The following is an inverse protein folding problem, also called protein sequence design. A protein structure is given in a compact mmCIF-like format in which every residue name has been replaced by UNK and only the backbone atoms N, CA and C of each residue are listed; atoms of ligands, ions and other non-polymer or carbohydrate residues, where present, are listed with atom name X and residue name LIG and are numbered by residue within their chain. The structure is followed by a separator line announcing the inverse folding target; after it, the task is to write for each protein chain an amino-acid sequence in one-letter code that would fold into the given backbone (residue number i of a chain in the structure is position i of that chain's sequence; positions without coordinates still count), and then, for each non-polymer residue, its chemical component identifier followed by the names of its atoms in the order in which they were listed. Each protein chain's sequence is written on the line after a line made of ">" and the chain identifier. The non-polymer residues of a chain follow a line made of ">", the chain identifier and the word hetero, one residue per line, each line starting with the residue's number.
data_IF_716242422028
#
_entry.id   IF_716242422028
#
_cell.length_a   1.000
_cell.length_b   1.000
_cell.length_c   1.000
_cell.angle_alpha   90.00
_cell.angle_beta   90.00
_cell.angle_gamma   90.00
#
_symmetry.space_group_name_H-M   'P 1'
#
loop_
_entity.id
_entity.type
_entity.pdbx_description
1 polymer ?
#
# COMPACT_ATOMS: atom_id res chain seq x y z
N UNK A 1 -34.88 -97.54 33.45
CA UNK A 1 -33.27 -97.53 32.83
C UNK A 1 -33.12 -97.72 31.62
N UNK A 2 -32.57 -97.20 31.00
CA UNK A 2 -32.00 -97.28 29.25
C UNK A 2 -32.50 -98.49 28.37
N UNK A 3 -32.84 -98.10 27.15
CA UNK A 3 -32.21 -98.21 25.77
C UNK A 3 -33.14 -97.54 24.51
N UNK A 4 -33.05 -96.98 23.53
CA UNK A 4 -31.59 -96.97 22.45
C UNK A 4 -32.34 -96.07 21.33
N UNK A 5 -31.32 -95.78 20.71
CA UNK A 5 -31.09 -95.21 19.52
C UNK A 5 -31.95 -95.78 18.28
N UNK A 6 -32.07 -95.15 17.10
CA UNK A 6 -31.71 -94.94 15.66
C UNK A 6 -32.57 -93.82 14.70
N UNK A 7 -32.31 -92.59 14.09
CA UNK A 7 -31.56 -92.86 12.47
C UNK A 7 -32.12 -92.72 11.38
N UNK A 8 -31.93 -91.98 10.49
CA UNK A 8 -32.47 -91.67 9.45
C UNK A 8 -33.00 -91.62 8.62
N UNK A 9 -33.94 -90.59 8.09
CA UNK A 9 -32.56 -89.73 6.78
C UNK A 9 -33.42 -89.68 5.60
N UNK A 10 -33.47 -89.20 4.52
CA UNK A 10 -34.04 -88.38 2.60
C UNK A 10 -35.44 -87.83 3.02
N UNK A 11 -35.44 -87.09 2.71
CA UNK A 11 -34.91 -86.39 0.86
C UNK A 11 -35.28 -86.15 -0.38
N UNK A 12 -35.47 -84.59 -0.65
CA UNK A 12 -36.39 -84.32 -1.99
C UNK A 12 -35.45 -83.38 -2.62
N UNK A 13 -34.84 -84.10 -3.80
CA UNK A 13 -34.05 -82.79 -4.74
C UNK A 13 -35.14 -82.32 -4.92
N UNK A 14 -34.89 -80.77 -5.48
CA UNK A 14 -35.83 -80.00 -6.24
C UNK A 14 -34.66 -79.14 -6.92
N UNK A 15 -34.85 -79.33 -8.82
CA UNK A 15 -33.64 -78.69 -9.37
C UNK A 15 -33.32 -77.59 -9.64
N UNK A 16 -32.18 -77.21 -9.78
CA UNK A 16 -31.72 -75.58 -10.13
C UNK A 16 -32.28 -74.90 -11.38
N UNK A 17 -32.62 -73.67 -11.33
CA UNK A 17 -33.06 -72.78 -12.11
C UNK A 17 -32.95 -71.29 -11.48
N UNK A 18 -31.87 -70.81 -11.39
CA UNK A 18 -31.33 -69.81 -11.03
C UNK A 18 -30.07 -69.57 -11.55
N UNK A 19 -29.85 -68.95 -12.73
CA UNK A 19 -28.26 -68.21 -12.89
C UNK A 19 -27.97 -67.37 -13.64
N UNK A 20 -29.16 -66.52 -14.45
CA UNK A 20 -29.17 -65.40 -15.19
C UNK A 20 -29.55 -64.15 -14.57
N UNK A 21 -30.05 -64.44 -13.46
CA UNK A 21 -30.40 -62.87 -12.32
C UNK A 21 -29.09 -62.27 -11.58
N UNK A 22 -27.85 -63.32 -11.69
CA UNK A 22 -27.31 -63.15 -10.69
C UNK A 22 -26.05 -62.10 -10.77
N UNK A 23 -26.06 -61.94 -12.43
CA UNK A 23 -24.90 -61.24 -13.03
C UNK A 23 -25.17 -59.31 -12.86
N UNK A 24 -26.21 -59.73 -13.70
CA UNK A 24 -26.94 -58.06 -14.05
C UNK A 24 -27.05 -57.36 -12.95
N UNK A 25 -27.21 -58.14 -11.49
CA UNK A 25 -27.19 -57.12 -10.34
C UNK A 25 -26.00 -56.72 -9.67
N UNK A 26 -24.96 -58.17 -9.90
CA UNK A 26 -24.09 -57.49 -9.88
C UNK A 26 -22.99 -56.49 -10.86
N UNK A 27 -23.79 -56.51 -12.04
CA UNK A 27 -22.91 -55.28 -12.59
C UNK A 27 -23.32 -54.11 -12.40
N UNK A 28 -24.75 -53.95 -12.25
CA UNK A 28 -25.85 -52.82 -11.23
C UNK A 28 -25.44 -52.62 -10.12
N UNK A 29 -24.84 -53.44 -9.03
CA UNK A 29 -24.04 -53.21 -8.07
C UNK A 29 -22.78 -51.97 -8.10
N UNK A 30 -21.55 -53.14 -8.92
CA UNK A 30 -20.62 -51.88 -9.24
C UNK A 30 -20.72 -50.68 -10.03
N UNK A 31 -21.59 -50.69 -10.75
CA UNK A 31 -21.69 -49.62 -11.37
C UNK A 31 -22.06 -48.13 -10.47
N UNK A 32 -23.14 -48.65 -9.58
CA UNK A 32 -23.51 -47.66 -8.46
C UNK A 32 -22.95 -47.61 -7.41
N UNK A 33 -21.57 -48.38 -7.33
CA UNK A 33 -20.55 -47.79 -6.31
C UNK A 33 -19.53 -47.10 -7.33
N UNK A 34 -19.54 -47.27 -8.56
CA UNK A 34 -18.31 -46.35 -8.95
C UNK A 34 -19.10 -45.15 -9.36
N UNK A 35 -20.39 -44.80 -9.80
CA UNK A 35 -21.01 -43.50 -9.48
C UNK A 35 -21.14 -42.68 -7.85
N UNK A 36 -21.12 -43.47 -7.09
CA UNK A 36 -21.20 -42.69 -6.16
C UNK A 36 -19.69 -42.75 -5.25
N UNK A 37 -18.61 -43.19 -6.07
CA UNK A 37 -17.44 -42.98 -5.71
C UNK A 37 -16.59 -41.33 -6.71
N UNK A 38 -17.22 -41.44 -8.04
CA UNK A 38 -17.22 -40.51 -8.77
C UNK A 38 -17.70 -39.20 -8.25
N UNK A 39 -19.30 -38.81 -7.75
CA UNK A 39 -19.63 -38.26 -7.39
C UNK A 39 -18.77 -37.42 -5.71
N UNK A 40 -18.25 -38.52 -4.62
CA UNK A 40 -17.69 -37.73 -3.99
C UNK A 40 -16.32 -37.57 -4.28
N UNK A 41 -15.87 -37.56 -5.48
CA UNK A 41 -14.27 -37.05 -5.60
C UNK A 41 -15.04 -35.73 -5.91
N UNK A 42 -15.75 -35.33 -7.16
CA UNK A 42 -16.48 -34.30 -7.56
C UNK A 42 -16.61 -33.58 -6.42
N UNK A 43 -17.54 -33.87 -5.12
CA UNK A 43 -17.62 -32.93 -3.79
C UNK A 43 -16.60 -32.64 -3.08
N UNK A 44 -15.99 -33.85 -3.13
CA UNK A 44 -14.13 -33.05 -2.92
C UNK A 44 -13.33 -32.10 -3.33
N UNK A 45 -13.60 -31.85 -4.78
CA UNK A 45 -13.08 -31.05 -5.78
C UNK A 45 -13.88 -30.22 -5.75
N UNK A 46 -15.20 -29.80 -5.17
CA UNK A 46 -16.08 -28.27 -5.27
C UNK A 46 -15.43 -27.90 -3.93
N UNK A 47 -15.36 -28.80 -2.74
CA UNK A 47 -15.16 -28.29 -1.42
C UNK A 47 -13.47 -27.84 -1.34
N UNK A 48 -12.46 -28.21 -2.07
CA UNK A 48 -11.30 -27.81 -2.19
C UNK A 48 -11.15 -26.28 -2.98
N UNK A 49 -11.94 -26.17 -3.53
CA UNK A 49 -12.00 -24.90 -4.68
C UNK A 49 -13.09 -24.17 -3.57
N UNK A 50 -13.83 -23.66 -3.19
CA UNK A 50 -14.42 -23.27 -2.25
C UNK A 50 -13.52 -22.87 -1.36
N UNK A 51 -13.10 -23.76 -0.91
CA UNK A 51 -11.70 -22.94 0.15
C UNK A 51 -10.51 -22.05 -0.11
N UNK A 52 -10.41 -22.65 -1.38
CA UNK A 52 -9.23 -21.58 -1.80
C UNK A 52 -9.98 -20.14 -2.51
N UNK A 53 -11.54 -20.15 -2.63
CA UNK A 53 -12.15 -18.93 -2.77
C UNK A 53 -11.97 -18.04 -1.52
N UNK A 54 -12.01 -18.98 -0.45
CA UNK A 54 -12.81 -17.90 0.55
C UNK A 54 -11.47 -17.43 1.05
N UNK A 55 -9.91 -18.22 1.18
CA UNK A 55 -9.03 -18.16 1.16
C UNK A 55 -8.55 -16.46 0.70
N UNK A 56 -9.04 -16.66 -1.08
CA UNK A 56 -8.75 -15.16 -1.40
C UNK A 56 -9.48 -14.05 -0.94
N UNK A 57 -10.60 -14.71 -0.86
CA UNK A 57 -11.81 -13.41 0.04
C UNK A 57 -10.65 -13.16 1.26
N UNK A 58 -10.26 -13.84 2.15
CA UNK A 58 -9.96 -13.34 3.37
C UNK A 58 -8.60 -12.43 2.73
N UNK A 59 -8.07 -12.94 1.75
CA UNK A 59 -6.71 -12.41 1.41
C UNK A 59 -6.78 -11.04 0.68
N UNK A 60 -7.54 -10.70 0.15
CA UNK A 60 -8.38 -9.24 -0.44
C UNK A 60 -9.10 -8.59 0.83
N UNK A 61 -9.53 -8.98 1.84
CA UNK A 61 -10.12 -8.16 2.88
C UNK A 61 -8.39 -7.64 3.96
N UNK A 62 -7.68 -8.73 4.27
CA UNK A 62 -6.33 -8.09 5.01
C UNK A 62 -5.91 -6.97 3.54
N UNK A 63 -5.76 -7.03 2.34
CA UNK A 63 -5.15 -5.85 1.41
C UNK A 63 -5.80 -4.78 1.86
N UNK A 64 -7.00 -5.30 1.53
CA UNK A 64 -8.05 -3.63 1.53
C UNK A 64 -8.11 -2.64 3.48
N UNK A 65 -8.26 -4.17 4.25
CA UNK A 65 -7.79 -3.46 5.48
C UNK A 65 -6.60 -2.92 5.61
N UNK A 66 -5.26 -2.62 4.97
CA UNK A 66 -3.74 -1.76 4.73
C UNK A 66 -3.78 -0.70 3.80
N UNK A 67 -5.16 -0.54 3.11
CA UNK A 67 -5.36 1.03 2.86
C UNK A 67 -5.93 1.29 4.03
N UNK A 68 -4.62 1.99 4.85
CA UNK A 68 -4.41 2.90 5.91
C UNK A 68 -5.24 4.26 5.01
N UNK A 69 -6.80 4.72 5.35
CA UNK A 69 -7.43 5.98 5.06
C UNK A 69 -6.24 6.66 6.02
N UNK A 70 -5.68 7.50 5.66
CA UNK A 70 -5.24 8.91 5.87
C UNK A 70 -6.17 9.85 6.56
N UNK A 71 -6.11 9.60 7.25
CA UNK A 71 -7.27 9.95 8.53
C UNK A 71 -6.90 11.26 8.80
N UNK A 72 -7.81 12.40 8.02
CA UNK A 72 -7.63 13.60 8.73
C UNK A 72 -7.14 13.86 9.65
N UNK A 73 -6.37 14.65 10.05
CA UNK A 73 -5.50 15.05 11.07
C UNK A 73 -5.87 15.95 11.53
N UNK A 74 -6.95 16.46 12.34
CA UNK A 74 -7.65 17.88 12.96
C UNK A 74 -5.96 18.95 13.15
N UNK A 75 -5.80 19.81 12.53
CA UNK A 75 -4.66 20.68 12.56
C UNK A 75 -4.96 21.43 13.60
N UNK A 76 -6.23 22.31 14.23
CA UNK A 76 -6.18 23.64 15.16
C UNK A 76 -7.71 23.76 15.05
N UNK A 77 -7.86 25.00 15.49
CA UNK A 77 -9.08 25.38 15.78
C UNK A 77 -8.77 27.03 15.12
N UNK A 78 -10.31 27.78 13.77
CA UNK A 78 -9.96 29.22 13.91
C UNK A 78 -11.07 29.46 15.21
N UNK A 79 -10.21 31.21 15.78
CA UNK A 79 -11.38 31.79 16.16
C UNK A 79 -11.18 32.72 15.34
N UNK A 80 -12.84 33.76 15.33
CA UNK A 80 -13.21 34.30 14.99
C UNK A 80 -12.21 35.58 15.04
N UNK A 81 -11.83 36.35 16.85
CA UNK A 81 -11.12 37.27 17.01
C UNK A 81 -9.79 36.79 17.42
N UNK A 82 -8.82 35.66 17.62
CA UNK A 82 -8.14 35.56 17.38
C UNK A 82 -7.14 34.92 16.51
N UNK A 83 -7.80 34.48 15.28
CA UNK A 83 -7.05 33.45 14.30
C UNK A 83 -6.89 32.39 14.49
N UNK A 84 -6.14 31.83 14.01
CA UNK A 84 -6.12 29.85 13.98
C UNK A 84 -5.18 29.77 15.46
N UNK A 85 -5.75 28.59 16.16
CA UNK A 85 -5.48 28.44 16.86
C UNK A 85 -4.76 26.83 16.96
N UNK A 86 -3.56 26.53 16.51
CA UNK A 86 -3.06 25.24 16.13
C UNK A 86 -2.62 24.09 17.50
N UNK A 87 -2.91 23.24 17.39
CA UNK A 87 -2.35 22.07 18.29
C UNK A 87 -0.60 22.10 18.34
N UNK A 88 0.08 22.46 18.95
CA UNK A 88 1.37 22.65 19.38
C UNK A 88 2.04 21.27 18.98
N UNK A 89 1.60 20.17 19.36
CA UNK A 89 2.46 18.97 19.34
C UNK A 89 2.62 18.29 17.75
N UNK A 90 1.68 19.03 16.67
CA UNK A 90 2.34 18.57 15.20
C UNK A 90 3.06 18.73 14.80
N UNK A 91 3.85 19.91 15.16
CA UNK A 91 5.54 20.61 14.86
C UNK A 91 6.07 19.96 15.68
N UNK A 92 6.83 19.15 16.47
CA UNK A 92 7.73 19.59 17.37
C UNK A 92 8.20 17.67 16.99
N UNK A 93 7.39 16.69 16.47
CA UNK A 93 7.72 15.26 16.70
C UNK A 93 8.08 14.81 15.27
N UNK A 94 6.90 15.47 14.08
CA UNK A 94 6.80 14.75 13.20
C UNK A 94 7.89 15.52 12.18
N UNK A 95 8.10 16.44 12.19
CA UNK A 95 8.97 17.54 10.99
C UNK A 95 10.72 17.39 11.55
N UNK A 96 11.15 17.47 12.31
CA UNK A 96 12.29 17.07 13.07
C UNK A 96 12.98 15.45 12.25
N UNK A 97 11.87 14.53 12.49
CA UNK A 97 12.34 13.15 12.07
C UNK A 97 12.02 12.77 10.56
N UNK A 98 11.33 13.51 10.10
CA UNK A 98 10.86 13.92 8.75
C UNK A 98 11.85 14.38 7.83
N UNK A 99 12.36 15.13 8.09
CA UNK A 99 13.58 16.24 7.47
C UNK A 99 15.02 15.87 7.86
N UNK A 100 15.17 14.93 8.68
CA UNK A 100 16.87 14.46 9.28
C UNK A 100 17.20 13.66 8.08
N UNK A 101 18.43 13.92 7.14
CA UNK A 101 19.24 13.24 6.20
C UNK A 101 18.41 13.48 4.82
N UNK A 102 17.21 14.65 5.01
CA UNK A 102 16.48 14.77 3.75
C UNK A 102 17.55 15.82 3.38
N UNK A 103 17.11 15.56 1.88
CA UNK A 103 18.07 16.68 1.17
C UNK A 103 16.47 17.62 0.57
N UNK A 104 16.60 19.23 1.17
CA UNK A 104 15.79 20.47 0.63
C UNK A 104 16.39 20.90 -0.54
N UNK A 105 15.52 20.83 -1.78
CA UNK A 105 15.79 22.51 -2.52
C UNK A 105 14.89 23.48 -2.32
N UNK A 106 16.29 24.68 -2.06
CA UNK A 106 15.56 25.62 -2.09
C UNK A 106 15.53 26.81 -3.34
N UNK A 107 14.10 27.20 -4.04
CA UNK A 107 14.20 28.01 -5.23
C UNK A 107 14.16 29.04 -4.61
N UNK A 108 15.44 30.21 -5.07
CA UNK A 108 15.13 31.14 -4.58
C UNK A 108 15.20 32.52 -5.78
N UNK A 109 15.39 33.77 -5.45
CA UNK A 109 16.16 34.53 -6.26
C UNK A 109 17.05 35.47 -5.90
N UNK A 110 17.88 35.94 -6.46
CA UNK A 110 19.26 36.75 -6.15
C UNK A 110 18.75 38.65 -5.75
N UNK A 111 18.52 38.58 -4.36
CA UNK A 111 17.81 40.46 -3.86
C UNK A 111 19.06 40.50 -2.66
N UNK A 112 19.38 41.59 -2.77
CA UNK A 112 20.37 42.11 -1.35
C UNK A 112 18.96 42.88 -0.46
N UNK A 113 19.36 42.41 0.93
CA UNK A 113 20.37 41.85 1.02
C UNK A 113 19.99 40.53 1.79
N UNK A 114 19.14 40.05 1.33
CA UNK A 114 18.47 37.82 1.41
C UNK A 114 19.33 36.94 0.77
N UNK A 115 19.65 37.31 -0.34
CA UNK A 115 20.64 36.82 -1.11
C UNK A 115 21.16 37.37 -2.12
N UNK A 116 22.80 36.67 -2.21
CA UNK A 116 23.41 37.50 -2.69
C UNK A 116 24.58 36.16 -3.12
N UNK A 117 25.56 36.81 -4.38
CA UNK A 117 27.17 35.83 -4.82
C UNK A 117 28.28 36.45 -4.08
N UNK A 118 28.79 35.66 -3.39
CA UNK A 118 29.87 36.16 -2.80
C UNK A 118 30.87 36.58 -3.86
N UNK A 119 31.71 37.40 -3.71
CA UNK A 119 32.66 38.49 -4.41
C UNK A 119 33.64 36.81 -4.78
N UNK A 120 34.07 36.03 -4.45
CA UNK A 120 34.62 34.53 -4.79
C UNK A 120 33.85 33.80 -5.27
N UNK A 121 32.46 33.68 -5.80
CA UNK A 121 31.45 32.67 -6.36
C UNK A 121 32.00 31.72 -7.13
N UNK A 122 32.85 31.98 -7.86
CA UNK A 122 33.61 31.25 -8.97
C UNK A 122 34.35 30.71 -8.13
N UNK A 123 35.02 30.40 -7.06
CA UNK A 123 36.16 29.12 -6.94
C UNK A 123 35.15 28.27 -5.75
N UNK A 124 34.16 28.97 -5.42
CA UNK A 124 33.20 28.10 -4.61
C UNK A 124 32.23 27.00 -4.84
N UNK A 125 31.86 26.10 -4.70
CA UNK A 125 30.84 25.15 -5.23
C UNK A 125 29.15 25.16 -4.14
N UNK A 126 28.31 24.50 -5.04
CA UNK A 126 27.07 24.65 -4.48
C UNK A 126 26.55 25.63 -3.54
N UNK A 127 26.15 25.90 -2.07
CA UNK A 127 25.74 26.62 -1.27
C UNK A 127 27.06 28.02 -1.34
N UNK A 128 27.81 27.34 -0.83
CA UNK A 128 29.41 27.98 -0.23
C UNK A 128 29.36 29.65 -1.46
N UNK A 129 28.71 29.11 -2.51
CA UNK A 129 28.68 30.58 -3.79
C UNK A 129 27.83 31.59 -3.09
N UNK A 130 26.84 31.37 -2.27
CA UNK A 130 26.01 32.29 -1.95
C UNK A 130 26.09 32.81 -0.57
N UNK A 131 25.81 34.16 -0.09
CA UNK A 131 25.26 34.87 1.00
C UNK A 131 24.36 35.87 1.59
N UNK A 132 24.35 35.76 2.55
CA UNK A 132 22.93 36.96 2.89
C UNK A 132 22.37 36.35 4.14
N UNK A 133 20.78 37.25 4.44
CA UNK A 133 20.15 36.78 5.62
C UNK A 133 19.59 35.67 5.24
N UNK A 134 18.87 34.79 4.55
CA UNK A 134 18.10 33.58 4.10
C UNK A 134 19.54 32.49 3.83
N UNK A 135 20.36 32.63 3.70
CA UNK A 135 21.52 31.35 3.24
C UNK A 135 21.97 31.81 5.16
N UNK A 136 22.04 32.62 5.70
CA UNK A 136 22.44 32.30 7.37
C UNK A 136 21.14 31.70 8.33
N UNK A 137 19.95 32.05 7.88
CA UNK A 137 18.86 31.55 8.73
C UNK A 137 18.57 29.71 8.47
N UNK A 138 18.89 29.48 6.56
CA UNK A 138 18.89 27.84 5.90
C UNK A 138 19.82 27.15 7.12
N UNK A 139 21.17 28.19 7.40
CA UNK A 139 22.03 27.16 7.86
C UNK A 139 21.65 26.97 9.08
N UNK A 140 21.45 27.99 9.84
CA UNK A 140 20.92 27.68 11.49
C UNK A 140 19.94 26.50 11.49
N UNK A 141 18.92 26.81 10.67
CA UNK A 141 17.90 25.52 10.54
C UNK A 141 18.44 24.34 10.17
N UNK A 142 19.17 24.24 9.43
CA UNK A 142 20.07 23.00 8.97
C UNK A 142 20.56 22.17 9.92
N UNK A 143 21.24 22.78 11.08
CA UNK A 143 21.70 22.30 11.96
C UNK A 143 21.07 22.16 13.35
N UNK A 144 19.78 22.53 13.31
CA UNK A 144 18.70 22.43 14.51
C UNK A 144 18.30 21.54 14.12
N UNK A 145 17.96 21.50 12.50
CA UNK A 145 17.00 20.15 12.11
C UNK A 145 17.61 18.78 11.85
N UNK A 146 18.78 19.06 11.37
CA UNK A 146 19.76 18.51 10.92
C UNK A 146 18.91 17.82 9.28
N UNK A 147 18.57 18.48 8.29
CA UNK A 147 18.54 18.91 6.90
C UNK A 147 19.37 18.69 6.38
N UNK A 148 19.70 18.48 4.83
CA UNK A 148 20.79 19.21 4.04
C UNK A 148 19.58 19.74 3.28
N UNK A 149 20.66 20.86 2.30
CA UNK A 149 19.72 21.65 1.40
C UNK A 149 20.74 22.08 0.10
N UNK A 150 20.05 22.31 -1.35
CA UNK A 150 20.31 23.00 -2.29
C UNK A 150 20.06 24.42 -2.61
N UNK A 151 21.13 25.67 -2.60
CA UNK A 151 20.02 26.38 -3.10
C UNK A 151 20.03 26.37 -4.85
N UNK A 152 18.73 26.71 -5.34
CA UNK A 152 18.35 26.48 -6.79
C UNK A 152 18.19 28.01 -6.94
N UNK A 153 18.31 28.64 -8.20
CA UNK A 153 17.87 30.25 -8.38
C UNK A 153 17.22 29.80 -9.28
N UNK A 154 16.22 30.64 -8.94
CA UNK A 154 14.85 30.61 -10.34
C UNK A 154 15.25 30.67 -11.54
N UNK A 155 15.25 30.14 -12.96
CA UNK A 155 15.37 30.73 -14.28
C UNK A 155 15.01 31.69 -14.61
N UNK A 156 13.97 32.17 -14.24
CA UNK A 156 12.99 33.60 -15.00
C UNK A 156 13.71 35.00 -13.77
N UNK A 157 14.39 34.78 -12.92
CA UNK A 157 14.55 35.94 -11.63
C UNK A 157 13.16 36.61 -10.95
N UNK A 158 11.70 36.00 -11.25
CA UNK A 158 10.90 36.37 -11.08
C UNK A 158 9.92 35.94 -9.47
N UNK A 159 9.71 36.27 -8.95
CA UNK A 159 8.63 35.70 -8.03
C UNK A 159 7.56 34.77 -8.58
N UNK A 160 6.69 35.38 -9.33
CA UNK A 160 5.86 34.59 -10.10
C UNK A 160 4.99 35.65 -11.02
N UNK A 161 4.58 35.79 -11.76
CA UNK A 161 3.77 36.23 -12.67
C UNK A 161 2.16 35.43 -13.52
N UNK A 162 0.55 36.12 -13.15
CA UNK A 162 -0.33 35.02 -14.01
C UNK A 162 0.15 34.99 -15.11
N UNK A 163 0.21 34.00 -15.48
CA UNK A 163 -0.45 34.11 -17.20
C UNK A 163 -1.73 33.84 -17.64
N UNK A 164 -1.98 34.48 -19.10
CA UNK A 164 -3.49 34.32 -19.50
C UNK A 164 -3.83 33.01 -19.92
N UNK A 165 -2.95 31.85 -19.75
CA UNK A 165 -3.18 30.29 -20.05
C UNK A 165 -3.53 29.70 -18.41
N UNK A 166 -3.47 30.86 -17.56
CA UNK A 166 -3.66 30.23 -16.16
C UNK A 166 -2.22 29.33 -15.10
N UNK A 167 -1.73 29.49 -16.10
CA UNK A 167 0.00 28.90 -15.36
C UNK A 167 0.33 30.28 -14.53
N UNK A 168 2.21 29.89 -14.41
CA UNK A 168 2.46 30.84 -13.27
C UNK A 168 3.97 30.76 -13.80
N UNK A 169 4.58 32.17 -13.96
CA UNK A 169 5.63 32.24 -14.13
C UNK A 169 6.54 31.90 -12.52
N UNK A 170 8.35 32.49 -12.68
CA UNK A 170 8.85 32.49 -11.27
C UNK A 170 8.55 31.49 -10.54
N UNK A 171 9.46 31.45 -9.31
CA UNK A 171 9.35 30.51 -7.79
C UNK A 171 8.10 29.93 -7.85
N UNK A 172 6.64 30.89 -8.25
CA UNK A 172 5.29 30.12 -8.01
C UNK A 172 5.31 29.25 -9.36
N UNK A 173 6.01 29.49 -10.30
CA UNK A 173 5.69 28.66 -11.48
C UNK A 173 6.60 26.99 -11.33
N UNK A 174 7.58 27.57 -11.05
CA UNK A 174 8.32 26.40 -10.69
C UNK A 174 7.88 25.01 -9.45
N UNK A 175 7.21 26.13 -8.49
CA UNK A 175 6.44 25.15 -7.81
C UNK A 175 5.16 24.11 -7.76
N UNK A 176 4.61 24.77 -9.07
CA UNK A 176 3.68 24.53 -9.41
C UNK A 176 3.64 23.13 -10.53
N UNK A 177 5.08 23.51 -11.33
CA UNK A 177 5.26 22.41 -12.43
C UNK A 177 6.08 21.34 -11.47
N UNK A 178 6.74 21.40 -10.34
CA UNK A 178 7.66 20.60 -9.65
C UNK A 178 6.35 19.68 -9.01
N UNK A 179 5.66 20.37 -7.92
CA UNK A 179 4.82 19.42 -7.48
C UNK A 179 3.93 18.40 -7.98
N UNK A 180 3.75 18.76 -9.62
CA UNK A 180 3.00 17.99 -10.55
C UNK A 180 3.99 16.89 -10.70
N UNK A 181 4.94 16.42 -10.38
CA UNK A 181 5.80 15.90 -11.08
C UNK A 181 7.00 14.66 -10.25
N UNK A 182 7.40 15.17 -9.19
CA UNK A 182 8.58 14.60 -8.35
C UNK A 182 7.55 14.90 -7.30
N UNK A 183 7.04 13.54 -6.46
CA UNK A 183 6.70 13.55 -5.28
C UNK A 183 7.84 13.24 -4.08
N UNK A 184 8.92 13.41 -4.91
CA UNK A 184 10.34 12.91 -3.84
C UNK A 184 11.18 13.50 -3.58
N UNK A 185 11.33 15.00 -3.81
CA UNK A 185 11.72 16.31 -3.72
C UNK A 185 10.68 17.32 -2.86
N UNK A 186 10.99 17.36 -1.59
CA UNK A 186 10.12 18.51 -0.68
C UNK A 186 11.06 19.85 -1.23
N UNK A 187 10.15 20.32 -2.10
CA UNK A 187 10.55 22.00 -2.70
C UNK A 187 10.22 23.09 -1.48
N UNK A 188 10.77 23.97 -1.39
CA UNK A 188 10.52 24.87 -0.07
C UNK A 188 10.90 26.39 -1.07
N UNK A 189 10.39 27.20 -0.92
CA UNK A 189 10.32 28.67 -1.05
C UNK A 189 10.65 29.93 0.10
N UNK A 190 11.86 30.32 -0.29
CA UNK A 190 12.13 31.49 0.78
C UNK A 190 12.02 33.02 0.44
#
# INVERSE_FOLDING_TARGET
>A
MRDGEMEGGEGEMGGREGDRGSEKERKGKRERKRMEKERGREEEGEREREGEREKKREQEIRKEGGREREREKKIGHWHVTKGLSMDNQIFSTNVSESLFNTTLLVTTILENPYLMLKGNHQELEGNDRYEGFCVDMLKELADILHFNYKIHLVGDGVYGVPETNGTWTGMVGELIARGSVSAKESTSVL
#
